data_IF_712800893034
#
_entry.id   IF_712800893034
#
_cell.length_a   1.000
_cell.length_b   1.000
_cell.length_c   1.000
_cell.angle_alpha   90.00
_cell.angle_beta   90.00
_cell.angle_gamma   90.00
#
_symmetry.space_group_name_H-M   'P 1'
#
loop_
_entity.id
_entity.type
_entity.pdbx_description
1 polymer ?
#
# COMPACT_ATOMS: atom_id res chain seq x y z
N UNK A 1 -9.16 -32.43 2.09
CA UNK A 1 -8.32 -31.79 2.18
C UNK A 1 -8.80 -30.58 3.28
N UNK A 2 -8.37 -30.61 4.97
CA UNK A 2 -9.92 -30.16 5.83
C UNK A 2 -9.65 -28.81 5.85
N UNK A 3 -11.10 -28.36 5.95
CA UNK A 3 -11.67 -26.76 6.29
C UNK A 3 -11.08 -26.42 7.62
N UNK A 4 -10.31 -26.62 8.07
CA UNK A 4 -9.66 -26.56 9.22
C UNK A 4 -8.64 -25.43 9.49
N UNK A 5 -8.25 -25.31 7.89
CA UNK A 5 -6.21 -24.27 8.26
C UNK A 5 -6.97 -22.94 7.57
N UNK A 6 -7.77 -22.05 7.71
CA UNK A 6 -8.85 -21.10 7.56
C UNK A 6 -9.72 -20.37 7.42
N UNK A 7 -10.13 -20.74 9.30
CA UNK A 7 -11.52 -20.52 9.40
C UNK A 7 -12.28 -19.24 9.04
N UNK A 8 -11.53 -18.22 9.30
CA UNK A 8 -11.68 -16.89 8.70
C UNK A 8 -12.46 -16.77 7.31
N UNK A 9 -11.06 -16.74 6.36
CA UNK A 9 -11.51 -16.93 5.10
C UNK A 9 -12.13 -18.07 4.50
N UNK A 10 -12.81 -18.73 4.98
CA UNK A 10 -14.27 -19.72 4.43
C UNK A 10 -15.14 -19.39 4.93
N UNK A 11 -15.23 -18.54 6.38
CA UNK A 11 -16.35 -17.66 6.39
C UNK A 11 -16.62 -16.56 5.77
N UNK A 12 -15.56 -15.82 5.32
CA UNK A 12 -16.36 -14.46 4.64
C UNK A 12 -16.13 -15.12 3.38
N UNK A 13 -16.00 -16.75 2.61
CA UNK A 13 -15.90 -16.69 1.29
C UNK A 13 -17.76 -17.00 1.84
N UNK A 14 -18.00 -18.08 2.77
CA UNK A 14 -19.40 -18.38 2.95
C UNK A 14 -20.54 -16.98 2.93
N UNK A 15 -20.04 -15.88 3.36
CA UNK A 15 -20.86 -14.53 3.00
C UNK A 15 -20.59 -14.68 1.66
N UNK A 16 -19.49 -14.09 0.92
CA UNK A 16 -19.49 -13.84 -0.36
C UNK A 16 -20.60 -14.44 -0.95
N UNK A 17 -20.62 -16.15 -1.02
CA UNK A 17 -21.51 -17.17 -1.58
C UNK A 17 -23.05 -16.25 -1.44
N UNK A 18 -23.64 -16.30 -0.37
CA UNK A 18 -24.76 -15.69 0.56
C UNK A 18 -24.99 -14.29 -0.72
N UNK A 19 -24.05 -13.20 -0.62
CA UNK A 19 -24.29 -12.27 -1.69
C UNK A 19 -24.75 -12.37 -3.09
N UNK A 20 -23.35 -13.87 -3.89
CA UNK A 20 -23.94 -13.89 -5.37
C UNK A 20 -25.37 -14.61 -5.38
N UNK A 21 -25.62 -15.42 -4.65
CA UNK A 21 -26.62 -16.85 -4.63
C UNK A 21 -27.70 -15.65 -5.48
N UNK A 22 -28.47 -14.51 -5.02
CA UNK A 22 -29.45 -14.10 -6.14
C UNK A 22 -29.19 -12.71 -6.89
N UNK A 23 -27.92 -12.78 -7.29
CA UNK A 23 -26.93 -12.39 -8.30
C UNK A 23 -26.65 -13.72 -9.34
N UNK A 24 -26.52 -14.73 -9.10
CA UNK A 24 -25.79 -15.51 -10.20
C UNK A 24 -27.13 -16.92 -9.72
N UNK A 25 -27.33 -17.13 -11.06
CA UNK A 25 -28.51 -18.18 -11.22
C UNK A 25 -28.08 -19.56 -11.04
N UNK A 26 -26.46 -19.48 -11.11
CA UNK A 26 -25.89 -21.18 -10.99
C UNK A 26 -26.11 -21.30 -9.81
N UNK A 27 -25.91 -20.61 -8.76
CA UNK A 27 -25.96 -20.55 -7.26
C UNK A 27 -27.50 -20.91 -6.39
N UNK A 28 -28.51 -20.80 -7.27
CA UNK A 28 -29.83 -21.18 -7.22
C UNK A 28 -30.19 -22.52 -6.73
N UNK A 29 -30.93 -22.51 -5.91
CA UNK A 29 -31.14 -24.16 -5.53
C UNK A 29 -30.05 -25.14 -5.17
N UNK A 30 -28.82 -24.93 -4.70
CA UNK A 30 -27.67 -25.42 -4.43
C UNK A 30 -27.64 -25.80 -2.76
N UNK A 31 -27.63 -27.30 -2.70
CA UNK A 31 -28.05 -27.64 -1.60
C UNK A 31 -26.33 -26.94 -0.50
N UNK A 32 -27.14 -27.35 0.91
CA UNK A 32 -25.82 -26.82 2.14
C UNK A 32 -24.20 -27.46 1.75
N UNK A 33 -24.33 -28.59 1.38
CA UNK A 33 -23.65 -29.09 0.87
C UNK A 33 -22.32 -28.93 -0.20
N UNK A 34 -23.30 -28.60 -1.49
CA UNK A 34 -22.39 -27.64 -2.91
C UNK A 34 -21.72 -26.32 -2.04
N UNK A 35 -22.75 -25.64 -1.36
CA UNK A 35 -22.23 -24.40 -0.92
C UNK A 35 -20.82 -24.61 -0.17
N UNK A 36 -20.95 -25.38 0.51
CA UNK A 36 -19.58 -25.69 1.59
C UNK A 36 -18.67 -26.27 1.09
N UNK A 37 -18.73 -27.05 -0.32
CA UNK A 37 -17.46 -27.65 -0.77
C UNK A 37 -17.55 -26.64 -2.37
N UNK A 38 -18.11 -25.71 -2.94
CA UNK A 38 -17.55 -24.42 -3.69
C UNK A 38 -16.73 -23.94 -2.39
N UNK A 39 -17.04 -22.97 -0.92
CA UNK A 39 -16.66 -22.80 -0.18
C UNK A 39 -14.66 -22.74 0.20
N UNK A 40 -15.19 -24.10 0.18
CA UNK A 40 -13.72 -24.28 0.12
C UNK A 40 -12.85 -24.53 -1.17
N UNK A 41 -13.20 -24.71 -2.19
CA UNK A 41 -12.43 -24.02 -3.14
C UNK A 41 -11.96 -23.29 -3.31
N UNK A 42 -13.03 -22.01 -3.51
CA UNK A 42 -12.79 -20.70 -3.49
C UNK A 42 -12.07 -19.73 -2.17
N UNK A 43 -12.27 -20.33 -0.96
CA UNK A 43 -11.13 -19.74 -0.22
C UNK A 43 -10.25 -19.90 -0.15
N UNK A 44 -9.25 -20.86 -0.96
CA UNK A 44 -7.82 -21.46 -1.16
C UNK A 44 -7.68 -19.90 -2.35
N UNK A 45 -8.06 -19.62 -3.40
CA UNK A 45 -8.22 -18.93 -4.52
C UNK A 45 -7.81 -17.47 -3.54
N UNK A 46 -9.23 -17.52 -2.57
CA UNK A 46 -9.05 -15.78 -2.08
C UNK A 46 -8.03 -15.59 -1.05
N UNK A 47 -7.52 -16.89 -0.85
CA UNK A 47 -6.42 -16.71 0.28
C UNK A 47 -5.16 -16.52 -0.05
N UNK A 48 -4.80 -16.78 -1.43
CA UNK A 48 -3.66 -16.51 -2.43
C UNK A 48 -3.85 -15.49 -3.19
N UNK A 49 -4.80 -14.89 -3.31
CA UNK A 49 -5.05 -13.32 -3.73
C UNK A 49 -4.76 -12.36 -2.82
N UNK A 50 -4.93 -12.67 -1.28
CA UNK A 50 -4.23 -11.52 -0.12
C UNK A 50 -5.73 -10.35 -0.40
N UNK A 51 -6.61 -10.84 -0.69
CA UNK A 51 -7.39 -9.74 -0.47
C UNK A 51 -8.61 -9.51 0.30
N UNK A 52 -9.40 -8.52 1.10
CA UNK A 52 -10.06 -8.82 2.13
C UNK A 52 -11.45 -8.84 1.48
N UNK A 53 -12.37 -9.25 2.93
CA UNK A 53 -13.55 -9.62 2.18
C UNK A 53 -14.40 -8.08 1.71
N UNK A 54 -13.89 -7.01 2.48
CA UNK A 54 -14.79 -5.19 2.11
C UNK A 54 -14.06 -4.95 0.36
N UNK A 55 -12.75 -5.75 -0.10
CA UNK A 55 -12.63 -5.33 -1.06
C UNK A 55 -13.24 -6.48 -2.16
N UNK A 56 -13.63 -7.92 -1.71
CA UNK A 56 -14.75 -8.63 -2.39
C UNK A 56 -16.03 -7.92 -2.75
N UNK A 57 -16.60 -7.78 -1.73
CA UNK A 57 -18.27 -7.28 -1.34
C UNK A 57 -18.02 -6.10 -2.48
N UNK A 58 -17.01 -5.41 -2.24
CA UNK A 58 -17.20 -3.47 -3.37
C UNK A 58 -17.05 -4.57 -4.95
N UNK A 59 -16.00 -5.46 -5.14
CA UNK A 59 -16.46 -5.74 -6.48
C UNK A 59 -17.39 -6.72 -6.76
N UNK A 60 -17.80 -7.41 -6.39
CA UNK A 60 -19.67 -7.80 -6.73
C UNK A 60 -20.18 -6.81 -6.95
N UNK A 61 -20.74 -6.02 -6.34
CA UNK A 61 -21.70 -4.86 -7.06
C UNK A 61 -21.35 -4.10 -8.47
N UNK A 62 -19.98 -4.09 -8.33
CA UNK A 62 -19.08 -3.41 -9.78
C UNK A 62 -19.27 -4.81 -10.80
N UNK A 63 -18.85 -5.87 -11.00
CA UNK A 63 -19.01 -7.03 -11.61
C UNK A 63 -20.37 -7.45 -12.46
N UNK A 64 -21.39 -7.20 -11.37
CA UNK A 64 -22.80 -7.59 -11.65
C UNK A 64 -23.65 -6.54 -11.87
N UNK A 65 -22.87 -5.15 -11.81
CA UNK A 65 -23.35 -3.78 -12.48
C UNK A 65 -23.55 -3.98 -13.76
N UNK A 66 -22.82 -4.87 -14.11
CA UNK A 66 -22.41 -4.82 -16.07
C UNK A 66 -23.59 -5.94 -16.29
N UNK A 67 -24.23 -5.51 -17.80
CA UNK A 67 -24.87 -5.99 -18.30
C UNK A 67 -24.79 -7.92 -18.87
N UNK A 68 -23.70 -8.35 -18.64
CA UNK A 68 -22.95 -9.45 -19.00
C UNK A 68 -22.52 -10.42 -17.93
N UNK A 69 -22.99 -11.26 -17.73
CA UNK A 69 -22.99 -12.18 -16.09
C UNK A 69 -21.49 -13.11 -16.55
N UNK A 70 -20.59 -12.62 -15.62
CA UNK A 70 -18.98 -13.16 -15.96
C UNK A 70 -19.41 -14.66 -15.58
N UNK A 71 -18.37 -15.23 -16.81
CA UNK A 71 -18.49 -16.72 -16.62
C UNK A 71 -17.28 -17.01 -15.71
N UNK A 72 -16.64 -17.27 -15.08
CA UNK A 72 -15.71 -17.38 -13.94
C UNK A 72 -16.29 -15.85 -12.97
N UNK A 73 -17.10 -16.37 -12.09
CA UNK A 73 -17.98 -15.60 -10.99
C UNK A 73 -16.66 -14.74 -10.18
N UNK A 74 -15.61 -15.93 -9.36
CA UNK A 74 -14.69 -15.90 -8.41
C UNK A 74 -13.37 -15.10 -9.26
N UNK A 75 -13.04 -15.32 -10.69
CA UNK A 75 -11.63 -14.63 -11.01
C UNK A 75 -12.07 -12.96 -11.30
N UNK A 76 -13.73 -12.86 -12.30
CA UNK A 76 -14.20 -11.75 -12.09
C UNK A 76 -13.93 -10.79 -10.87
N UNK A 77 -14.39 -11.04 -9.75
CA UNK A 77 -14.84 -10.76 -8.53
C UNK A 77 -12.83 -10.08 -7.86
N UNK A 78 -12.38 -10.99 -7.83
CA UNK A 78 -10.73 -10.85 -7.56
C UNK A 78 -10.12 -9.89 -8.64
N UNK A 79 -10.33 -10.14 -9.93
CA UNK A 79 -9.50 -8.86 -10.60
C UNK A 79 -10.31 -7.81 -10.74
N UNK A 80 -11.63 -7.10 -10.23
CA UNK A 80 -12.33 -6.12 -10.05
C UNK A 80 -11.72 -5.62 -8.49
N UNK A 81 -11.51 -6.36 -7.57
CA UNK A 81 -11.27 -5.96 -5.93
C UNK A 81 -9.47 -5.85 -6.44
N UNK A 82 -8.80 -6.07 -6.71
CA UNK A 82 -7.68 -5.68 -7.28
C UNK A 82 -7.34 -4.99 -7.91
N UNK A 83 -8.44 -4.16 -8.77
CA UNK A 83 -8.63 -2.85 -9.96
C UNK A 83 -8.95 -1.64 -8.26
N UNK A 84 -10.05 -2.23 -7.66
CA UNK A 84 -10.43 -1.45 -6.44
C UNK A 84 -9.28 -1.09 -5.76
N UNK A 85 -8.45 -1.60 -4.99
CA UNK A 85 -7.20 -1.54 -4.11
C UNK A 85 -6.50 -0.44 -4.84
N UNK A 86 -6.61 -1.06 -6.09
CA UNK A 86 -5.34 -0.07 -6.63
C UNK A 86 -5.68 1.41 -6.89
N UNK A 87 -6.85 1.33 -7.16
CA UNK A 87 -7.40 2.98 -7.85
C UNK A 87 -7.49 4.21 -5.93
N UNK A 88 -7.83 3.00 -5.40
CA UNK A 88 -7.90 4.04 -4.16
C UNK A 88 -6.46 3.97 -3.60
N UNK A 89 -5.49 3.57 -3.71
CA UNK A 89 -4.03 3.34 -2.96
C UNK A 89 -3.48 5.01 -4.39
N UNK A 90 -4.06 5.06 -4.95
CA UNK A 90 -4.11 6.22 -6.24
C UNK A 90 -4.18 7.41 -5.95
N UNK A 91 -5.36 7.46 -5.54
CA UNK A 91 -6.30 8.47 -4.50
C UNK A 91 -5.67 9.54 -3.62
N UNK A 92 -4.95 8.11 -2.67
CA UNK A 92 -4.20 8.85 -1.69
C UNK A 92 -2.82 9.21 -1.91
N UNK A 93 -2.26 8.94 -3.07
CA UNK A 93 -1.29 9.27 -3.19
C UNK A 93 -1.07 10.87 -4.31
N UNK A 94 -2.55 11.02 -4.72
CA UNK A 94 -2.64 12.21 -5.43
C UNK A 94 -3.35 13.35 -4.57
N UNK A 95 -3.07 13.04 -3.19
CA UNK A 95 -3.89 13.64 -2.30
C UNK A 95 -2.46 13.90 -0.79
N UNK A 96 -1.49 13.69 -1.75
CA UNK A 96 -0.27 13.91 -1.29
C UNK A 96 0.44 15.26 -1.82
N UNK A 97 0.30 16.31 -1.20
CA UNK A 97 0.77 17.41 -1.75
C UNK A 97 2.22 17.31 -2.62
N UNK A 98 2.55 17.62 -3.58
CA UNK A 98 3.75 17.38 -4.43
C UNK A 98 5.12 18.20 -3.53
N UNK A 99 6.11 17.27 -3.00
CA UNK A 99 6.94 17.42 -2.32
C UNK A 99 7.49 19.05 -2.39
N UNK A 100 7.28 19.70 -1.42
CA UNK A 100 7.76 21.15 -1.42
C UNK A 100 8.97 21.16 -2.15
N UNK A 101 9.09 22.02 -3.39
CA UNK A 101 10.43 22.01 -3.98
C UNK A 101 11.09 23.32 -3.16
N UNK A 102 12.19 23.27 -3.26
CA UNK A 102 13.28 24.25 -2.15
C UNK A 102 12.18 24.61 -1.01
N UNK A 103 12.11 23.83 -0.15
CA UNK A 103 12.40 24.52 1.18
C UNK A 103 13.59 24.63 2.01
N UNK A 104 13.64 25.48 2.23
CA UNK A 104 14.76 26.02 3.57
C UNK A 104 15.27 25.25 4.38
N UNK A 105 16.64 25.03 5.35
CA UNK A 105 16.93 23.98 5.85
C UNK A 105 16.25 23.89 7.02
N UNK A 106 15.87 22.82 7.06
CA UNK A 106 14.91 22.68 8.33
C UNK A 106 15.54 22.28 9.77
N UNK A 107 15.32 23.67 10.28
CA UNK A 107 16.29 23.37 11.49
C UNK A 107 16.34 21.95 12.53
N UNK A 108 15.28 21.26 12.55
CA UNK A 108 15.02 20.48 13.48
C UNK A 108 15.85 19.22 12.92
N UNK A 109 15.71 18.90 11.39
CA UNK A 109 16.89 17.94 10.46
C UNK A 109 18.07 18.24 10.85
N UNK A 110 18.58 19.43 11.27
CA UNK A 110 20.20 19.92 11.64
C UNK A 110 20.21 19.63 13.12
N UNK A 111 19.33 19.60 13.93
CA UNK A 111 19.38 19.35 15.20
C UNK A 111 19.82 18.07 15.61
N UNK A 112 18.49 17.68 14.93
CA UNK A 112 18.26 16.07 15.21
C UNK A 112 19.98 14.96 14.97
N UNK A 113 20.62 14.83 15.75
CA UNK A 113 22.15 14.24 15.91
C UNK A 113 23.06 15.03 16.07
N UNK A 114 22.93 16.48 16.38
CA UNK A 114 23.68 17.54 16.55
C UNK A 114 24.52 18.27 15.52
N UNK A 115 24.05 17.74 13.80
CA UNK A 115 24.65 17.76 12.69
C UNK A 115 25.23 19.30 12.34
N UNK A 116 24.67 20.29 13.21
CA UNK A 116 24.55 21.50 12.82
C UNK A 116 25.93 22.07 13.62
N UNK A 117 26.69 21.37 14.52
CA UNK A 117 27.89 21.95 14.92
C UNK A 117 29.14 21.26 14.42
N UNK A 118 28.56 20.30 13.42
CA UNK A 118 29.43 19.47 12.77
C UNK A 118 29.61 19.99 11.11
N UNK A 119 31.53 20.14 10.98
CA UNK A 119 31.39 20.05 9.22
C UNK A 119 30.89 18.89 8.32
N UNK A 120 30.47 19.06 7.46
CA UNK A 120 30.35 18.19 6.15
C UNK A 120 31.33 18.32 5.24
N UNK A 121 31.64 16.89 5.14
CA UNK A 121 32.66 16.61 4.56
C UNK A 121 32.80 16.36 2.52
N UNK A 122 31.16 15.60 2.55
CA UNK A 122 30.83 15.53 1.24
C UNK A 122 30.45 16.83 0.71
N UNK A 123 30.01 17.92 1.12
CA UNK A 123 29.65 19.48 0.93
C UNK A 123 30.38 20.73 1.18
N UNK A 124 31.52 20.21 1.92
CA UNK A 124 32.42 21.39 2.88
C UNK A 124 31.67 22.39 4.13
N UNK A 125 30.79 22.39 3.63
CA UNK A 125 29.59 22.97 4.50
C UNK A 125 30.50 23.07 6.11
N UNK A 126 30.76 24.22 6.85
CA UNK A 126 31.12 24.09 8.41
C UNK A 126 29.89 24.26 9.43
N UNK A 127 30.48 24.03 10.58
CA UNK A 127 29.82 24.14 11.90
C UNK A 127 28.76 25.54 11.50
N UNK A 128 27.44 25.65 11.59
CA UNK A 128 26.26 25.96 11.40
C UNK A 128 25.88 26.98 10.12
N UNK A 129 26.35 26.32 9.31
CA UNK A 129 26.16 26.04 7.98
C UNK A 129 25.09 25.11 7.50
N UNK A 130 24.04 25.20 7.07
CA UNK A 130 23.28 24.16 5.82
C UNK A 130 24.39 23.15 5.02
N UNK A 131 24.03 22.19 4.91
CA UNK A 131 24.69 21.14 3.53
C UNK A 131 24.38 21.69 2.44
N UNK A 132 25.10 21.95 1.14
CA UNK A 132 24.36 22.48 -0.26
C UNK A 132 24.47 21.42 -1.25
N UNK A 133 23.49 21.15 -1.75
CA UNK A 133 23.38 20.59 -3.34
C UNK A 133 23.66 21.30 -4.51
N UNK A 134 23.99 21.06 -5.18
CA UNK A 134 24.42 21.74 -6.59
C UNK A 134 22.91 20.92 -7.65
N UNK A 135 22.46 21.51 -7.91
CA UNK A 135 21.28 21.95 -8.68
C UNK A 135 21.61 21.63 -10.28
N UNK A 136 21.03 20.89 -11.41
CA UNK A 136 20.94 20.88 -12.58
C UNK A 136 21.30 21.74 -13.72
N UNK A 137 21.10 23.30 -13.21
CA UNK A 137 21.76 24.59 -13.60
C UNK A 137 23.07 24.76 -13.08
N UNK A 138 23.76 23.82 -12.58
CA UNK A 138 25.15 24.25 -11.81
C UNK A 138 24.92 25.12 -10.18
N UNK A 139 23.95 25.69 -9.88
CA UNK A 139 23.42 26.63 -9.28
C UNK A 139 23.94 25.70 -7.75
N UNK A 140 24.42 26.37 -6.55
CA UNK A 140 24.29 25.72 -5.05
C UNK A 140 23.19 26.04 -4.21
N UNK A 141 22.44 25.43 -3.79
CA UNK A 141 21.71 25.06 -2.89
C UNK A 141 21.66 24.85 -1.54
N UNK A 142 21.06 25.56 -0.31
CA UNK A 142 20.57 24.74 1.02
C UNK A 142 19.81 23.62 0.66
N UNK A 143 20.38 22.40 1.31
CA UNK A 143 19.94 21.56 1.23
C UNK A 143 18.56 21.22 2.79
N UNK A 144 17.00 21.12 2.58
CA UNK A 144 16.47 20.71 3.27
C UNK A 144 16.98 20.16 4.79
N UNK A 145 17.57 19.44 4.63
CA UNK A 145 18.04 18.14 5.31
C UNK A 145 19.72 17.78 5.10
N UNK A 146 20.40 18.02 6.37
CA UNK A 146 22.13 17.67 5.68
C UNK A 146 22.68 16.52 4.99
N UNK A 147 23.67 16.10 4.52
CA UNK A 147 23.96 15.07 3.97
C UNK A 147 24.28 13.84 5.41
N UNK A 148 24.28 12.53 4.93
CA UNK A 148 24.25 11.36 5.72
C UNK A 148 25.33 11.02 6.65
N UNK A 149 26.40 11.71 5.60
CA UNK A 149 27.34 12.08 6.00
C UNK A 149 27.91 12.76 7.48
N UNK A 150 27.28 13.85 7.10
CA UNK A 150 27.67 14.61 7.75
C UNK A 150 26.39 14.32 9.52
N UNK A 151 25.85 13.52 9.64
CA UNK A 151 25.68 12.59 10.74
C UNK A 151 25.98 11.49 11.43
N UNK A 152 26.53 11.02 10.25
CA UNK A 152 27.26 9.70 10.59
C UNK A 152 29.17 9.42 11.23
N UNK A 153 29.66 11.07 11.09
CA UNK A 153 30.98 11.47 11.60
C UNK A 153 30.86 11.05 13.37
N UNK A 154 31.22 9.89 13.39
CA UNK A 154 31.65 9.78 15.06
C UNK A 154 33.16 10.30 14.69
N UNK A 155 33.57 11.55 14.74
CA UNK A 155 35.18 11.60 15.68
C UNK A 155 34.57 11.71 17.15
N UNK A 156 35.12 10.42 17.92
CA UNK A 156 35.17 10.73 19.21
C UNK A 156 35.71 11.96 19.58
N UNK A 157 35.22 12.62 20.76
CA UNK A 157 35.27 13.54 21.97
C UNK A 157 36.20 13.08 22.72
N UNK A 158 38.06 12.89 22.17
CA UNK A 158 39.04 13.47 23.10
C UNK A 158 38.81 14.44 23.80
N UNK A 159 38.77 13.68 25.21
CA UNK A 159 38.69 14.65 26.56
C UNK A 159 40.05 14.53 26.72
#
# INVERSE_FOLDING_TARGET
MSSQQYPDVFRDTLKLLAILTPLDSRLQGATPEDVNQKAQVWAATILDAQITFDWLNAAVKKVYAQAERPLNPLGAIIAEAKRLRSQSSRFSAAALPPPRRASEPVAGAYSAHGAIDRRCFECGAQAGEPCTARNSDGSLRPRVAPHVSRLQNHAPHAA
#
